data_IF_992196663218
#
_entry.id   IF_992196663218
#
_cell.length_a   1.000
_cell.length_b   1.000
_cell.length_c   1.000
_cell.angle_alpha   90.00
_cell.angle_beta   90.00
_cell.angle_gamma   90.00
#
_symmetry.space_group_name_H-M   'P 1'
#
loop_
_entity.id
_entity.type
_entity.pdbx_description
1 polymer ?
#
# COMPACT_ATOMS: atom_id res chain seq x y z
N UNK A 1 -6.78 11.46 -19.78
CA UNK A 1 -6.71 11.28 -18.37
C UNK A 1 -8.52 12.04 -17.97
N UNK A 2 -8.84 10.86 -17.34
CA UNK A 2 -10.30 11.05 -17.13
C UNK A 2 -9.83 11.44 -15.48
N UNK A 3 -10.14 12.33 -14.73
CA UNK A 3 -10.41 12.37 -13.45
C UNK A 3 -11.64 11.73 -13.06
N UNK A 4 -11.55 11.08 -11.91
CA UNK A 4 -12.27 10.23 -10.88
C UNK A 4 -12.81 11.04 -9.32
N UNK A 5 -13.93 11.55 -10.16
CA UNK A 5 -14.93 12.58 -8.54
C UNK A 5 -14.70 11.79 -7.62
N UNK A 6 -14.12 11.57 -6.57
CA UNK A 6 -14.88 11.16 -5.03
C UNK A 6 -15.85 11.13 -4.67
N UNK A 7 -15.71 12.36 -3.35
CA UNK A 7 -16.71 12.79 -2.94
C UNK A 7 -16.74 14.05 -2.16
N UNK A 8 -17.86 15.70 -2.21
CA UNK A 8 -17.73 16.77 -2.00
C UNK A 8 -18.51 17.45 -3.33
N UNK A 9 -17.72 19.38 -3.22
CA UNK A 9 -18.35 19.43 -4.15
C UNK A 9 -17.28 19.50 -5.32
N UNK A 10 -18.35 19.48 -6.42
CA UNK A 10 -17.54 19.44 -8.02
C UNK A 10 -16.55 20.38 -8.68
N UNK A 11 -16.77 21.60 -7.76
CA UNK A 11 -15.74 22.88 -8.25
C UNK A 11 -14.25 22.77 -7.72
N UNK A 12 -14.25 22.22 -6.43
CA UNK A 12 -12.69 22.12 -6.29
C UNK A 12 -11.99 21.08 -6.20
N UNK A 13 -10.83 21.52 -7.15
CA UNK A 13 -10.19 20.19 -7.75
C UNK A 13 -9.40 19.27 -6.93
N UNK A 14 -9.26 19.89 -5.76
CA UNK A 14 -8.70 18.04 -4.60
C UNK A 14 -9.50 17.07 -4.60
N UNK A 15 -10.86 17.92 -5.12
CA UNK A 15 -11.96 16.36 -5.04
C UNK A 15 -11.61 15.20 -6.32
N UNK A 16 -10.86 15.73 -6.74
CA UNK A 16 -10.44 14.64 -7.93
C UNK A 16 -9.38 13.92 -7.65
N UNK A 17 -9.58 12.51 -7.93
CA UNK A 17 -8.21 11.30 -8.26
C UNK A 17 -7.83 11.88 -9.56
N UNK A 18 -6.60 12.03 -10.16
CA UNK A 18 -6.27 11.91 -11.50
C UNK A 18 -5.98 10.31 -11.53
N UNK A 19 -6.57 9.57 -12.48
CA UNK A 19 -6.29 8.38 -13.01
C UNK A 19 -5.42 8.56 -14.37
N UNK A 20 -4.11 7.91 -14.29
CA UNK A 20 -3.70 7.50 -15.24
C UNK A 20 -4.23 6.19 -16.09
N UNK A 21 -4.75 6.82 -17.37
CA UNK A 21 -4.88 5.58 -18.17
C UNK A 21 -3.68 5.18 -18.81
N UNK A 22 -3.27 3.95 -18.37
CA UNK A 22 -2.01 3.14 -18.88
C UNK A 22 -2.84 2.09 -20.56
N UNK A 23 -2.00 2.14 -21.52
CA UNK A 23 -2.33 1.84 -22.39
C UNK A 23 -2.36 0.09 -22.16
N UNK A 24 -3.19 -0.95 -22.93
CA UNK A 24 -2.95 -1.82 -22.58
C UNK A 24 -2.32 -2.73 -22.86
N UNK A 25 -0.85 -2.49 -23.58
CA UNK A 25 0.24 -2.90 -23.36
C UNK A 25 1.07 -2.54 -22.14
N UNK A 26 0.80 -1.23 -21.65
CA UNK A 26 1.64 -0.93 -20.41
C UNK A 26 1.27 -1.40 -19.25
N UNK A 27 -1.04 -1.76 -19.04
CA UNK A 27 -1.02 -2.66 -18.06
C UNK A 27 -0.59 -4.29 -17.86
N UNK A 28 -0.20 -4.65 -19.01
CA UNK A 28 0.40 -5.77 -19.11
C UNK A 28 2.15 -5.98 -18.81
N UNK A 29 2.89 -4.71 -18.80
CA UNK A 29 4.14 -4.52 -18.42
C UNK A 29 4.41 -4.24 -17.22
N UNK A 30 2.65 -3.52 -16.77
CA UNK A 30 3.11 -3.12 -15.23
C UNK A 30 3.13 -4.48 -14.37
N UNK A 31 1.85 -5.80 -14.68
CA UNK A 31 1.52 -6.45 -13.91
C UNK A 31 2.86 -7.77 -14.04
N UNK A 32 3.21 -7.56 -15.10
CA UNK A 32 4.84 -8.46 -15.04
C UNK A 32 5.78 -7.95 -14.12
N UNK A 33 5.57 -6.62 -14.25
CA UNK A 33 6.81 -6.45 -13.09
C UNK A 33 6.20 -6.07 -11.39
N UNK A 34 5.21 -5.82 -11.46
CA UNK A 34 4.09 -6.31 -9.98
C UNK A 34 4.21 -7.75 -9.27
N UNK A 35 4.28 -8.61 -10.62
CA UNK A 35 4.54 -10.04 -10.33
C UNK A 35 5.80 -10.47 -9.97
N UNK A 36 6.95 -9.53 -10.42
CA UNK A 36 8.27 -10.04 -10.14
C UNK A 36 8.24 -9.79 -8.76
N UNK A 37 8.10 -7.99 -7.81
CA UNK A 37 8.39 -7.52 -7.48
C UNK A 37 7.42 -7.95 -5.70
N UNK A 38 6.65 -8.74 -6.38
CA UNK A 38 5.87 -8.91 -5.61
C UNK A 38 5.96 -10.92 -5.06
N UNK A 39 7.11 -11.36 -5.43
CA UNK A 39 7.43 -12.52 -5.70
C UNK A 39 8.69 -12.51 -4.55
N UNK A 40 10.11 -11.35 -5.32
CA UNK A 40 10.81 -10.64 -4.11
C UNK A 40 10.90 -10.49 -3.01
N UNK A 41 9.57 -9.67 -2.45
CA UNK A 41 9.21 -9.38 -1.50
C UNK A 41 8.66 -10.57 -0.83
N UNK A 42 8.21 -11.24 -1.35
CA UNK A 42 7.66 -12.27 0.06
C UNK A 42 8.59 -13.40 0.33
N UNK A 43 9.78 -13.75 -0.65
CA UNK A 43 10.86 -14.75 -0.61
C UNK A 43 11.79 -13.73 0.77
N UNK A 44 11.96 -13.13 0.72
CA UNK A 44 13.07 -11.88 1.34
C UNK A 44 12.19 -11.06 2.58
N UNK A 45 11.01 -11.82 3.04
CA UNK A 45 10.39 -11.27 4.36
C UNK A 45 10.58 -9.90 4.63
N UNK A 46 11.02 -8.74 3.39
CA UNK A 46 10.92 -7.39 3.86
C UNK A 46 9.66 -6.88 4.24
N UNK A 47 8.78 -7.24 4.59
CA UNK A 47 7.31 -6.75 4.82
C UNK A 47 7.39 -7.12 6.05
N UNK A 48 6.44 -5.95 7.48
CA UNK A 48 6.41 -6.63 8.09
C UNK A 48 4.95 -7.75 8.43
N UNK A 49 4.81 -8.83 9.48
CA UNK A 49 4.17 -9.81 9.45
C UNK A 49 2.53 -9.31 9.74
N UNK A 50 2.46 -8.05 10.01
CA UNK A 50 1.39 -7.12 10.58
C UNK A 50 0.92 -6.38 9.06
N UNK A 51 1.62 -6.35 8.17
CA UNK A 51 1.28 -5.58 6.82
C UNK A 51 0.24 -6.93 6.48
N UNK A 52 -1.09 -5.93 6.28
CA UNK A 52 -2.03 -7.11 5.27
C UNK A 52 -2.63 -5.78 4.00
N UNK A 53 -2.29 -5.30 3.75
CA UNK A 53 -2.52 -4.29 2.73
C UNK A 53 -1.35 -4.91 1.84
N UNK A 54 -1.75 -4.87 0.14
CA UNK A 54 -0.93 -5.31 -1.09
C UNK A 54 -0.28 -6.90 -0.41
N UNK A 55 -0.99 -7.58 0.26
CA UNK A 55 -0.30 -9.00 0.79
C UNK A 55 -1.14 -9.67 0.01
N UNK A 56 -0.84 -10.56 -0.77
CA UNK A 56 -1.31 -12.17 -1.18
C UNK A 56 -1.60 -12.94 0.03
N UNK A 57 -3.45 -13.27 0.22
CA UNK A 57 -3.70 -13.62 1.00
C UNK A 57 -3.64 -13.22 2.19
N UNK A 58 -3.90 -11.96 2.08
CA UNK A 58 -4.31 -11.03 3.44
C UNK A 58 -5.64 -10.13 2.86
N UNK A 59 -6.42 -10.35 3.87
CA UNK A 59 -7.31 -9.00 3.15
C UNK A 59 -7.61 -8.08 5.00
N UNK A 60 -8.16 -7.06 4.29
CA UNK A 60 -9.43 -6.02 5.28
C UNK A 60 -9.55 -6.65 6.38
N UNK A 61 -10.70 -8.17 6.28
CA UNK A 61 -11.24 -8.88 7.70
C UNK A 61 -9.59 -9.61 8.18
N UNK A 62 -8.79 -10.52 7.67
CA UNK A 62 -7.86 -10.69 8.47
C UNK A 62 -7.20 -10.03 9.27
N UNK A 63 -6.89 -8.65 9.12
CA UNK A 63 -6.76 -7.65 9.54
C UNK A 63 -7.31 -7.37 10.72
N UNK A 64 -8.44 -7.35 10.83
CA UNK A 64 -9.21 -7.25 11.82
C UNK A 64 -9.20 -8.33 12.46
N UNK A 65 -9.37 -9.57 11.99
CA UNK A 65 -9.42 -10.36 13.20
C UNK A 65 -8.09 -10.41 14.07
N UNK A 66 -6.83 -10.25 13.12
CA UNK A 66 -5.43 -10.08 14.12
C UNK A 66 -5.41 -9.13 14.93
N UNK A 67 -6.00 -7.52 14.93
CA UNK A 67 -6.04 -6.93 15.64
C UNK A 67 -6.62 -7.23 16.67
N UNK A 68 -8.20 -7.68 16.77
CA UNK A 68 -9.00 -7.99 17.59
C UNK A 68 -8.48 -9.01 18.40
N UNK A 69 -7.87 -10.10 18.24
CA UNK A 69 -6.73 -10.69 18.68
C UNK A 69 -5.68 -10.36 19.40
N UNK A 70 -4.99 -9.55 19.68
CA UNK A 70 -4.21 -9.00 20.24
C UNK A 70 -4.86 -7.81 21.38
N UNK A 71 -5.51 -7.24 21.13
CA UNK A 71 -6.80 -6.37 21.76
C UNK A 71 -7.07 -7.38 22.78
N UNK A 72 -7.84 -8.62 22.51
CA UNK A 72 -8.53 -9.28 23.55
C UNK A 72 -7.08 -9.99 24.45
N UNK A 73 -5.96 -10.38 23.89
CA UNK A 73 -5.16 -10.65 24.15
C UNK A 73 -4.77 -9.71 25.59
N UNK A 74 -4.28 -8.73 25.26
CA UNK A 74 -3.89 -7.35 25.95
C UNK A 74 -5.18 -7.38 27.53
N UNK A 75 -6.48 -7.55 26.97
CA UNK A 75 -7.39 -6.84 27.98
C UNK A 75 -7.68 -8.34 28.69
N UNK A 76 -6.99 -9.74 28.44
CA UNK A 76 -7.60 -10.87 29.49
C UNK A 76 -5.98 -10.89 30.46
N UNK A 77 -5.02 -10.17 29.75
CA UNK A 77 -3.90 -9.92 30.96
C UNK A 77 -4.26 -8.77 32.14
N UNK A 78 -5.50 -8.08 31.88
CA UNK A 78 -5.99 -6.63 32.31
C UNK A 78 -4.49 -5.70 32.17
N UNK A 79 -4.21 -5.91 31.20
CA UNK A 79 -3.46 -4.14 30.67
C UNK A 79 -4.51 -3.40 29.90
N UNK A 80 -4.43 -1.54 30.16
CA UNK A 80 -4.85 -0.88 29.63
C UNK A 80 -4.01 -0.88 28.02
N UNK A 81 -5.25 -0.92 27.09
CA UNK A 81 -5.08 -0.46 25.56
C UNK A 81 -5.90 0.58 24.77
N UNK A 82 -4.39 1.58 24.61
CA UNK A 82 -4.58 2.21 23.65
C UNK A 82 -4.59 2.31 22.33
N UNK A 83 -5.35 3.04 21.52
CA UNK A 83 -5.03 2.51 20.02
C UNK A 83 -5.02 4.14 18.82
N UNK A 84 -3.73 4.21 18.64
CA UNK A 84 -3.88 5.72 17.40
C UNK A 84 -3.65 4.80 15.97
N UNK A 85 -4.86 5.53 15.70
CA UNK A 85 -4.90 5.39 13.79
C UNK A 85 -4.31 6.54 13.19
N UNK A 86 -2.79 6.36 12.99
CA UNK A 86 -2.60 7.42 12.04
C UNK A 86 -3.13 7.84 10.17
N UNK A 87 -3.12 8.58 9.89
CA UNK A 87 -3.59 8.39 8.62
C UNK A 87 -2.57 9.56 7.47
N UNK A 88 -2.47 9.02 6.39
CA UNK A 88 -1.27 10.06 5.63
C UNK A 88 -1.96 10.83 4.61
N UNK A 89 -2.68 11.46 4.64
CA UNK A 89 -3.06 12.77 3.51
C UNK A 89 -2.27 12.59 2.31
N UNK A 90 -3.11 12.09 1.17
CA UNK A 90 -2.28 12.05 -0.01
C UNK A 90 -1.00 11.14 -0.53
N UNK A 91 -1.26 9.87 0.43
CA UNK A 91 -0.48 8.72 0.52
C UNK A 91 0.46 9.07 -0.70
N UNK A 92 -0.43 8.02 -1.93
CA UNK A 92 0.50 8.63 -3.07
C UNK A 92 0.80 9.80 -3.91
N UNK A 93 0.60 10.73 -3.55
CA UNK A 93 1.25 11.93 -4.27
C UNK A 93 2.00 12.56 -3.33
N UNK A 94 2.25 12.17 -2.20
CA UNK A 94 3.69 12.39 -1.34
C UNK A 94 4.40 11.24 -1.32
N UNK A 95 4.44 10.37 -1.56
CA UNK A 95 5.55 8.86 -2.48
C UNK A 95 6.55 9.57 -2.97
N UNK A 96 7.82 10.44 -2.35
CA UNK A 96 9.16 11.36 -2.63
C UNK A 96 9.72 9.90 -3.38
N UNK A 97 10.33 10.45 -4.02
CA UNK A 97 10.42 9.67 -6.04
C UNK A 97 11.98 8.91 -5.19
N UNK A 98 12.70 9.99 -4.48
CA UNK A 98 13.86 9.64 -3.83
C UNK A 98 14.05 8.59 -2.91
N UNK A 99 12.92 8.61 -2.13
CA UNK A 99 13.23 7.84 -0.86
C UNK A 99 12.55 6.23 -1.18
N UNK A 100 11.92 5.93 -2.41
CA UNK A 100 11.28 4.78 -2.51
C UNK A 100 12.39 4.29 -3.80
N UNK A 101 13.28 4.94 -4.17
CA UNK A 101 14.26 4.58 -5.53
C UNK A 101 15.54 3.97 -4.53
N UNK A 102 15.83 4.52 -3.21
CA UNK A 102 16.95 3.65 -2.91
C UNK A 102 17.32 2.52 -2.58
N UNK A 103 15.85 2.00 -2.02
CA UNK A 103 15.93 0.58 -1.70
C UNK A 103 16.25 -0.49 -2.57
N UNK A 104 15.26 0.19 -4.07
CA UNK A 104 14.89 -0.58 -5.44
C UNK A 104 16.01 -0.75 -5.93
N UNK A 105 16.78 0.65 -5.99
CA UNK A 105 18.44 0.13 -6.05
C UNK A 105 19.98 -1.09 -5.69
N UNK A 106 19.20 -0.31 -4.43
CA UNK A 106 19.72 -1.92 -3.93
C UNK A 106 19.33 -2.90 -3.83
N UNK A 107 18.22 -3.14 -4.45
CA UNK A 107 18.15 -4.72 -4.39
C UNK A 107 18.35 -5.34 -5.86
N UNK A 108 19.12 -4.26 -6.65
CA UNK A 108 19.58 -4.60 -8.41
C UNK A 108 18.48 -4.69 -9.31
N UNK A 109 17.43 -3.99 -9.26
CA UNK A 109 16.36 -3.84 -9.90
C UNK A 109 17.12 -2.59 -10.67
N UNK A 110 18.23 -2.87 -11.43
CA UNK A 110 18.36 -2.02 -12.43
C UNK A 110 17.14 -1.82 -14.09
N UNK A 111 16.25 -1.05 -14.13
CA UNK A 111 16.08 -0.63 -15.46
C UNK A 111 17.23 0.62 -16.34
N UNK A 112 17.67 -0.49 -17.11
CA UNK A 112 18.48 0.29 -18.24
C UNK A 112 17.22 0.32 -19.32
N UNK A 113 17.08 1.73 -19.36
CA UNK A 113 16.45 2.12 -20.85
C UNK A 113 16.44 3.93 -20.89
#
# INVERSE_FOLDING_TARGET
>A
MTPIHKKGWKKDPGNYRPASLTSVSGKVMEQIILSAITWHVQNNQVTRPSQHRFMKGRSCLTNLISFYDTVTHLVDEGKAVDVVYPDFSKAFDTAFFWRNWLPMARTGIFFAG
#
